data_IF_781367188208
#
_entry.id   IF_781367188208
#
_cell.length_a   1.000
_cell.length_b   1.000
_cell.length_c   1.000
_cell.angle_alpha   90.00
_cell.angle_beta   90.00
_cell.angle_gamma   90.00
#
_symmetry.space_group_name_H-M   'P 1'
#
loop_
_entity.id
_entity.type
_entity.pdbx_description
1 polymer ?
#
# COMPACT_ATOMS: atom_id res chain seq x y z
N UNK A 1 -0.05 15.13 35.41
CA UNK A 1 0.77 13.46 34.90
C UNK A 1 0.03 12.91 33.66
N UNK A 2 0.39 13.31 32.41
CA UNK A 2 0.01 12.57 31.21
C UNK A 2 0.56 11.14 31.64
N UNK A 3 0.41 10.46 32.15
CA UNK A 3 0.89 8.84 31.95
C UNK A 3 1.15 8.28 30.38
N UNK A 4 1.94 7.78 30.20
CA UNK A 4 1.87 7.14 29.25
C UNK A 4 1.32 6.16 28.61
N UNK A 5 0.07 6.01 27.76
CA UNK A 5 -0.90 5.04 27.34
C UNK A 5 -0.14 4.02 27.19
N UNK A 6 -0.32 2.86 27.78
CA UNK A 6 -0.04 1.15 27.09
C UNK A 6 0.39 0.90 26.07
N UNK A 7 1.54 0.61 25.34
CA UNK A 7 1.55 0.34 24.08
C UNK A 7 1.48 -1.11 23.70
N UNK A 8 0.48 -1.63 22.84
CA UNK A 8 0.61 -2.99 22.82
C UNK A 8 0.94 -2.92 21.14
N UNK A 9 1.60 -4.31 21.05
CA UNK A 9 2.57 -4.66 19.00
C UNK A 9 1.26 -5.69 19.28
N UNK A 10 0.95 -6.00 17.66
CA UNK A 10 -0.36 -7.02 17.59
C UNK A 10 0.79 -7.54 15.81
N UNK A 11 0.60 -8.64 15.59
CA UNK A 11 0.82 -9.30 14.28
C UNK A 11 -0.54 -9.84 13.71
N UNK A 12 -0.82 -9.06 12.94
CA UNK A 12 -2.42 -9.51 11.98
C UNK A 12 -2.18 -9.81 10.45
N UNK A 13 -2.79 -10.97 10.21
CA UNK A 13 -2.85 -11.84 9.13
C UNK A 13 -3.67 -11.16 8.39
N UNK A 14 -4.17 -10.81 7.19
CA UNK A 14 -4.51 -10.54 5.87
C UNK A 14 -4.52 -11.71 5.41
N UNK A 15 -5.08 -13.16 5.49
CA UNK A 15 -5.19 -14.19 4.16
C UNK A 15 -5.97 -13.80 3.24
N UNK A 16 -5.38 -14.39 1.99
CA UNK A 16 -5.97 -13.67 0.98
C UNK A 16 -6.11 -15.29 -0.13
N UNK A 17 -7.29 -15.22 -0.94
CA UNK A 17 -7.24 -16.82 -1.50
C UNK A 17 -7.16 -16.19 -3.22
N UNK A 18 -7.09 -17.22 -4.16
CA UNK A 18 -6.82 -16.78 -5.29
C UNK A 18 -7.46 -15.93 -6.13
N UNK A 19 -8.96 -16.07 -5.44
CA UNK A 19 -10.12 -15.08 -6.08
C UNK A 19 -10.08 -13.62 -5.75
N UNK A 20 -9.22 -13.28 -4.70
CA UNK A 20 -9.17 -12.31 -4.15
C UNK A 20 -9.72 -12.19 -2.96
N UNK A 21 -10.87 -12.84 -2.71
CA UNK A 21 -11.54 -12.54 -0.92
C UNK A 21 -10.29 -12.93 -0.16
N UNK A 22 -10.83 -11.86 1.22
CA UNK A 22 -10.16 -12.04 2.22
C UNK A 22 -10.46 -12.55 3.63
N UNK A 23 -9.72 -13.28 4.46
CA UNK A 23 -10.77 -13.98 5.81
C UNK A 23 -11.00 -12.46 6.54
N UNK A 24 -12.22 -12.42 6.88
CA UNK A 24 -12.73 -11.83 7.69
C UNK A 24 -13.21 -12.41 9.40
N UNK A 25 -12.64 -12.27 10.76
CA UNK A 25 -13.45 -13.14 11.56
C UNK A 25 -13.86 -11.88 12.66
N UNK A 26 -15.19 -12.54 13.11
CA UNK A 26 -15.86 -11.17 14.40
C UNK A 26 -15.43 -11.92 15.35
N UNK A 27 -15.32 -11.00 16.32
CA UNK A 27 -14.91 -10.59 17.90
C UNK A 27 -16.12 -11.42 18.45
N UNK A 28 -15.40 -12.21 19.25
CA UNK A 28 -16.70 -13.31 19.74
C UNK A 28 -17.50 -12.04 21.15
N UNK A 29 -18.16 -12.96 21.73
CA UNK A 29 -19.12 -12.35 23.13
C UNK A 29 -17.92 -11.93 23.87
N UNK A 30 -18.62 -10.75 24.89
CA UNK A 30 -17.64 -10.58 26.16
C UNK A 30 -16.20 -10.18 25.94
N UNK A 31 -15.55 -9.79 24.63
CA UNK A 31 -14.33 -9.07 24.20
C UNK A 31 -15.19 -7.94 24.15
N UNK A 32 -13.97 -6.74 23.82
CA UNK A 32 -14.29 -5.40 23.82
C UNK A 32 -15.08 -5.39 22.29
N UNK A 33 -15.44 -4.52 21.63
CA UNK A 33 -16.11 -4.57 20.54
C UNK A 33 -16.69 -6.07 20.14
N UNK A 34 -16.74 -6.66 20.70
CA UNK A 34 -18.20 -7.95 20.42
C UNK A 34 -18.84 -7.79 19.10
N UNK A 35 -18.94 -8.41 17.94
CA UNK A 35 -19.51 -8.09 17.02
C UNK A 35 -18.92 -7.68 16.01
N UNK A 36 -17.75 -6.96 16.18
CA UNK A 36 -17.04 -6.07 14.80
C UNK A 36 -15.75 -6.67 14.15
N UNK A 37 -16.04 -6.76 13.31
CA UNK A 37 -14.97 -7.84 12.44
C UNK A 37 -13.82 -7.08 12.19
N UNK A 38 -12.61 -7.95 12.20
CA UNK A 38 -11.48 -7.65 11.76
C UNK A 38 -10.74 -8.88 11.20
N UNK A 39 -9.17 -8.54 10.75
CA UNK A 39 -8.23 -9.56 10.37
C UNK A 39 -7.92 -10.69 11.94
N UNK A 40 -7.77 -11.45 11.70
CA UNK A 40 -7.46 -12.19 12.87
C UNK A 40 -6.07 -12.35 12.96
N UNK A 41 -5.66 -12.39 13.85
CA UNK A 41 -4.15 -12.32 14.19
C UNK A 41 -4.20 -12.01 16.05
N UNK A 42 -3.17 -11.27 16.68
CA UNK A 42 -3.38 -11.03 18.02
C UNK A 42 -1.63 -10.54 18.52
N UNK A 43 -1.29 -10.40 19.79
CA UNK A 43 -0.49 -9.56 20.50
C UNK A 43 0.98 -10.11 20.40
N UNK A 44 2.01 -9.56 19.82
CA UNK A 44 3.69 -10.54 19.96
C UNK A 44 4.10 -10.37 21.17
N UNK A 45 4.25 -11.62 21.65
CA UNK A 45 5.21 -11.61 22.97
C UNK A 45 6.77 -11.05 23.37
N UNK A 46 7.15 -11.28 24.22
CA UNK A 46 8.17 -10.12 24.82
C UNK A 46 9.12 -11.43 23.93
N UNK A 47 9.63 -10.75 23.12
CA UNK A 47 10.93 -11.55 22.11
C UNK A 47 10.63 -12.45 20.82
N UNK A 48 8.97 -12.56 20.83
CA UNK A 48 8.42 -12.86 19.43
C UNK A 48 9.14 -11.60 18.64
N UNK A 49 9.23 -12.07 17.16
CA UNK A 49 9.18 -11.50 16.10
C UNK A 49 7.80 -11.49 15.56
N UNK A 50 7.19 -10.38 14.68
CA UNK A 50 6.12 -9.87 13.98
C UNK A 50 5.86 -11.07 13.28
N UNK A 51 6.39 -11.79 12.30
CA UNK A 51 6.35 -12.83 11.43
C UNK A 51 6.15 -13.95 12.30
N UNK A 52 6.72 -14.50 13.63
CA UNK A 52 6.64 -15.83 14.86
C UNK A 52 4.87 -15.37 15.43
N UNK A 53 4.72 -14.19 16.00
CA UNK A 53 3.73 -14.26 16.05
C UNK A 53 2.62 -14.08 15.26
N UNK A 54 2.60 -14.63 14.25
CA UNK A 54 1.50 -14.19 13.01
C UNK A 54 1.60 -15.13 13.15
N UNK A 55 2.48 -16.69 12.58
CA UNK A 55 2.27 -17.78 12.43
C UNK A 55 1.70 -18.45 13.24
N UNK A 56 1.89 -18.37 14.99
CA UNK A 56 1.28 -18.67 16.18
C UNK A 56 0.22 -17.96 16.29
N UNK A 57 -0.34 -17.00 15.94
CA UNK A 57 -1.92 -16.61 15.99
C UNK A 57 -2.70 -17.14 14.84
N UNK A 58 -2.29 -17.45 14.22
CA UNK A 58 -3.01 -17.67 12.65
C UNK A 58 -2.90 -19.47 12.99
N UNK A 59 -2.44 -20.33 13.12
CA UNK A 59 -2.46 -21.27 13.91
C UNK A 59 -3.02 -21.73 14.60
N UNK A 60 -3.23 -20.69 16.21
CA UNK A 60 -4.11 -21.14 17.42
C UNK A 60 -5.57 -20.77 16.85
N UNK A 61 -6.10 -19.66 16.27
CA UNK A 61 -6.90 -18.73 16.21
C UNK A 61 -8.10 -19.76 15.34
N UNK A 62 -7.14 -19.95 14.13
CA UNK A 62 -7.52 -20.67 12.70
C UNK A 62 -7.28 -22.01 12.63
N UNK A 63 -6.39 -22.67 13.33
CA UNK A 63 -5.58 -24.05 12.61
C UNK A 63 -4.91 -23.99 11.58
N UNK A 64 -4.34 -22.76 10.74
CA UNK A 64 -3.62 -22.55 9.31
C UNK A 64 -2.21 -22.76 9.40
N UNK A 65 -1.86 -23.36 8.87
CA UNK A 65 0.00 -22.93 8.95
C UNK A 65 0.36 -22.32 7.69
N UNK A 66 0.91 -20.83 8.03
CA UNK A 66 1.28 -20.15 6.89
C UNK A 66 2.80 -20.63 6.40
N UNK A 67 2.62 -20.56 4.71
CA UNK A 67 3.38 -20.70 3.81
C UNK A 67 4.52 -19.90 3.31
N UNK A 68 3.47 -18.81 2.85
CA UNK A 68 3.80 -17.71 2.39
C UNK A 68 3.46 -16.28 2.88
N UNK A 69 3.72 -15.44 3.15
CA UNK A 69 3.35 -14.20 3.73
C UNK A 69 4.69 -13.18 3.41
N UNK A 70 4.19 -11.66 3.53
CA UNK A 70 4.78 -10.49 3.45
C UNK A 70 4.25 -9.81 4.60
N UNK A 71 5.13 -8.41 4.60
CA UNK A 71 4.54 -7.36 5.47
C UNK A 71 3.66 -6.69 4.21
N UNK A 72 2.78 -5.67 5.11
CA UNK A 72 1.51 -5.09 4.10
C UNK A 72 1.84 -3.73 4.28
N UNK A 73 1.57 -3.58 5.93
CA UNK A 73 1.56 -2.47 6.72
C UNK A 73 1.78 -2.14 7.56
N UNK A 74 2.08 -1.20 8.74
CA UNK A 74 2.57 -1.15 9.77
C UNK A 74 1.58 0.05 10.22
N UNK A 75 0.55 0.17 11.14
CA UNK A 75 -0.76 0.87 11.57
C UNK A 75 -0.04 1.38 13.07
N UNK A 76 -0.51 2.64 13.33
CA UNK A 76 -0.43 3.14 14.72
C UNK A 76 -2.05 3.60 14.94
N UNK A 77 -2.41 3.16 16.17
CA UNK A 77 -4.07 3.49 16.37
C UNK A 77 -3.87 3.77 17.83
N UNK A 78 -4.44 4.99 18.08
CA UNK A 78 -4.44 5.25 19.40
C UNK A 78 -5.93 5.05 19.72
N UNK A 79 -6.29 4.37 20.68
CA UNK A 79 -7.07 4.67 21.82
C UNK A 79 -7.56 5.58 22.62
N UNK A 80 -8.54 5.12 23.28
CA UNK A 80 -8.93 6.50 25.24
C UNK A 80 -7.59 5.66 25.71
N UNK A 81 -7.61 4.82 26.36
CA UNK A 81 -7.16 4.07 27.03
C UNK A 81 -5.29 3.64 26.77
N UNK A 82 -5.29 2.78 25.38
CA UNK A 82 -4.09 2.38 24.72
C UNK A 82 -3.26 2.57 23.44
N UNK A 83 -2.16 2.43 22.77
CA UNK A 83 -2.03 2.85 21.46
C UNK A 83 -1.45 1.17 21.20
N UNK A 84 -2.32 0.75 20.11
CA UNK A 84 -1.94 -0.41 18.87
C UNK A 84 -1.12 -0.39 18.12
N UNK A 85 0.28 -0.95 17.83
CA UNK A 85 0.79 -0.86 16.51
C UNK A 85 0.29 -2.30 16.02
N UNK A 86 -0.21 -2.12 14.87
CA UNK A 86 -0.23 -3.27 14.26
C UNK A 86 0.45 -3.08 13.03
N UNK A 87 1.60 -4.67 13.16
CA UNK A 87 2.39 -5.15 12.13
C UNK A 87 1.50 -6.22 10.78
N UNK A 88 0.76 -5.60 9.96
CA UNK A 88 0.25 -6.09 9.25
C UNK A 88 0.86 -7.15 7.97
N UNK A 89 0.41 -8.33 7.91
CA UNK A 89 0.71 -8.99 7.09
C UNK A 89 -0.06 -9.83 6.23
N UNK A 90 0.15 -9.87 4.40
CA UNK A 90 -0.52 -10.24 3.40
C UNK A 90 0.22 -11.80 3.21
N UNK A 91 -1.09 -13.24 3.78
CA UNK A 91 -1.16 -14.14 3.23
C UNK A 91 -1.24 -14.62 1.81
N UNK A 92 -1.20 -15.20 1.36
CA UNK A 92 -1.48 -15.57 0.18
C UNK A 92 -1.24 -17.25 -0.12
N UNK A 93 -0.43 -18.10 0.76
CA UNK A 93 -0.42 -19.09 0.94
C UNK A 93 -0.10 -19.73 1.87
N UNK A 94 -1.49 -21.24 2.68
CA UNK A 94 -0.90 -21.78 3.14
C UNK A 94 -1.93 -23.10 3.51
N UNK A 95 -1.51 -24.08 4.35
CA UNK A 95 -2.25 -25.10 4.72
C UNK A 95 -3.41 -25.24 5.25
N UNK A 96 -4.16 -25.64 5.35
CA UNK A 96 -5.24 -26.04 6.33
C UNK A 96 -6.45 -25.08 5.67
N UNK A 97 -7.32 -25.60 6.44
CA UNK A 97 -9.08 -24.64 6.17
C UNK A 97 -9.01 -23.93 7.21
N UNK A 98 -9.22 -22.26 7.26
CA UNK A 98 -9.45 -21.87 8.82
C UNK A 98 -10.68 -21.87 9.23
N UNK A 99 -10.68 -22.88 10.87
CA UNK A 99 -11.68 -23.20 11.79
C UNK A 99 -11.67 -21.85 12.54
N UNK A 100 -12.96 -21.71 13.20
CA UNK A 100 -13.17 -20.78 14.12
C UNK A 100 -12.77 -21.62 15.56
N UNK A 101 -11.78 -21.87 15.86
CA UNK A 101 -10.99 -22.35 17.33
C UNK A 101 -11.50 -21.51 18.87
N UNK A 102 -11.78 -20.08 18.44
CA UNK A 102 -11.87 -19.39 19.59
C UNK A 102 -13.50 -18.58 19.64
N UNK A 103 -14.39 -19.88 19.19
CA UNK A 103 -16.20 -19.46 18.51
C UNK A 103 -16.27 -17.89 18.07
N UNK A 104 -14.98 -17.90 17.25
CA UNK A 104 -15.27 -16.51 16.02
C UNK A 104 -15.96 -16.89 15.09
N UNK A 105 -16.92 -15.88 14.59
CA UNK A 105 -17.78 -16.04 13.42
C UNK A 105 -16.46 -15.60 11.98
N UNK A 106 -16.44 -16.52 11.00
CA UNK A 106 -15.58 -15.85 10.00
C UNK A 106 -16.26 -16.07 8.85
N UNK A 107 -16.20 -14.84 7.52
CA UNK A 107 -15.97 -14.77 6.70
C UNK A 107 -15.43 -14.49 5.43
N UNK A 108 -15.26 -15.15 4.60
CA UNK A 108 -14.42 -14.73 3.00
C UNK A 108 -15.49 -13.98 2.47
N UNK A 109 -14.60 -12.71 2.26
CA UNK A 109 -15.20 -11.45 1.54
C UNK A 109 -14.66 -10.57 1.00
N UNK A 110 -14.80 -10.39 -0.19
CA UNK A 110 -14.46 -9.73 -1.97
C UNK A 110 -14.12 -7.86 -1.20
N UNK A 111 -13.17 -7.39 -1.20
CA UNK A 111 -12.76 -6.63 -0.94
C UNK A 111 -13.50 -5.29 -0.96
N UNK A 112 -14.44 -5.11 -1.61
CA UNK A 112 -15.73 -4.29 -2.12
C UNK A 112 -16.79 -4.22 -1.38
N UNK A 113 -16.77 -5.45 -0.95
CA UNK A 113 -18.02 -5.89 -0.07
C UNK A 113 -17.84 -5.86 1.60
N UNK A 114 -16.70 -5.71 2.12
CA UNK A 114 -16.42 -5.26 3.14
C UNK A 114 -17.14 -4.11 3.90
N UNK A 115 -17.66 -3.09 2.90
CA UNK A 115 -17.93 -2.07 3.77
C UNK A 115 -19.22 -2.45 3.87
N UNK A 116 -19.72 -3.49 3.65
CA UNK A 116 -21.12 -4.12 4.53
C UNK A 116 -21.20 -5.29 5.87
N UNK A 117 -19.52 -4.77 6.43
CA UNK A 117 -19.85 -5.16 7.89
C UNK A 117 -19.24 -4.05 8.40
N UNK A 118 -19.38 -4.10 10.23
CA UNK A 118 -19.52 -3.64 10.93
C UNK A 118 -17.57 -3.77 11.65
N UNK A 119 -16.82 -3.00 10.96
CA UNK A 119 -15.64 -3.39 11.13
C UNK A 119 -14.55 -2.81 11.83
N UNK A 120 -14.02 -2.93 12.55
CA UNK A 120 -12.64 -2.02 13.31
C UNK A 120 -11.95 -0.91 12.55
N UNK A 121 -12.04 0.28 13.21
CA UNK A 121 -11.41 1.59 12.60
C UNK A 121 -10.21 1.12 12.17
N UNK A 122 -9.36 -0.22 12.16
CA UNK A 122 -8.20 -0.47 12.14
C UNK A 122 -8.18 -1.31 10.31
N UNK A 123 -9.13 -1.70 10.31
CA UNK A 123 -9.45 -2.34 9.17
C UNK A 123 -9.48 -1.68 7.35
N UNK A 124 -10.31 -0.50 7.58
CA UNK A 124 -9.95 0.34 6.70
C UNK A 124 -9.09 0.84 6.31
N UNK A 125 -8.00 1.26 6.68
CA UNK A 125 -6.56 1.63 6.55
C UNK A 125 -5.69 0.17 5.64
N UNK A 126 -5.72 -1.06 5.89
CA UNK A 126 -5.55 -2.36 5.42
C UNK A 126 -6.49 -2.14 4.03
N UNK A 127 -7.02 -1.77 3.96
CA UNK A 127 -7.68 -2.30 2.46
C UNK A 127 -7.20 -1.23 1.45
N UNK A 128 -6.23 -0.22 1.63
CA UNK A 128 -5.72 0.11 1.13
C UNK A 128 -4.33 -0.33 -0.05
N UNK A 129 -3.65 -0.59 0.57
CA UNK A 129 -2.49 -1.51 0.35
C UNK A 129 -2.82 -3.05 -0.53
N UNK A 130 -3.89 -3.51 0.24
CA UNK A 130 -4.48 -4.40 -0.77
C UNK A 130 -4.81 -4.42 -2.07
N UNK A 131 -5.57 -3.23 -2.39
CA UNK A 131 -5.56 -2.76 -3.81
C UNK A 131 -4.28 -2.18 -4.75
N UNK A 132 -3.74 -2.10 -4.32
CA UNK A 132 -2.34 -1.63 -4.64
C UNK A 132 -1.11 -2.93 -5.41
N UNK A 133 -1.02 -2.27 -6.60
CA UNK A 133 -0.15 -3.17 -6.85
C UNK A 133 1.36 -3.17 -6.44
N UNK A 134 2.37 -3.94 -6.62
CA UNK A 134 3.46 -4.03 -6.19
C UNK A 134 4.46 -3.53 -7.03
N UNK A 135 3.96 -3.03 -8.54
CA UNK A 135 4.59 -2.09 -9.75
C UNK A 135 4.48 -0.78 -9.61
N UNK A 136 5.08 0.48 -9.54
CA UNK A 136 4.66 1.91 -9.86
C UNK A 136 5.44 2.31 -11.34
N UNK A 137 5.37 2.07 -12.54
CA UNK A 137 6.05 2.35 -13.58
C UNK A 137 5.64 3.55 -14.05
N UNK A 138 6.93 4.16 -14.43
CA UNK A 138 6.69 5.77 -14.82
C UNK A 138 7.07 5.84 -16.31
N UNK A 139 6.40 6.14 -17.16
CA UNK A 139 6.85 6.18 -19.07
C UNK A 139 8.01 7.16 -19.04
N UNK A 140 9.33 6.67 -19.85
CA UNK A 140 10.54 7.79 -19.77
C UNK A 140 9.96 8.21 -20.49
N UNK A 141 10.67 9.90 -20.12
CA UNK A 141 10.13 11.59 -20.34
C UNK A 141 9.86 11.75 -22.07
N UNK A 142 10.79 11.15 -22.51
CA UNK A 142 10.83 10.98 -24.03
C UNK A 142 10.40 9.98 -24.74
N UNK A 143 9.63 8.83 -24.47
CA UNK A 143 9.14 7.95 -25.13
C UNK A 143 8.33 8.46 -26.12
N UNK A 144 7.90 8.15 -27.36
CA UNK A 144 6.95 8.39 -28.04
C UNK A 144 5.14 7.50 -27.82
N UNK A 145 4.52 8.23 -28.14
CA UNK A 145 3.47 6.71 -27.99
C UNK A 145 2.73 5.87 -28.97
N UNK A 146 3.73 5.57 -30.41
CA UNK A 146 3.67 4.25 -30.40
C UNK A 146 4.84 3.48 -29.81
N UNK A 147 6.15 3.47 -29.81
CA UNK A 147 7.07 2.72 -28.56
C UNK A 147 6.31 2.80 -27.49
N UNK A 148 5.20 3.59 -26.82
CA UNK A 148 5.18 3.39 -25.40
C UNK A 148 4.09 1.54 -25.64
N UNK A 149 3.12 1.85 -26.52
CA UNK A 149 2.17 1.23 -26.92
C UNK A 149 3.05 -0.06 -27.00
N UNK A 150 3.96 -0.16 -28.34
CA UNK A 150 4.01 -1.48 -28.32
C UNK A 150 4.95 -1.98 -27.04
N UNK A 151 6.19 -1.57 -26.28
CA UNK A 151 6.70 -1.92 -24.86
C UNK A 151 5.34 -2.17 -23.72
N UNK A 152 4.35 -2.17 -23.79
CA UNK A 152 3.04 -1.79 -22.99
C UNK A 152 3.13 -3.55 -22.06
N UNK A 153 3.01 -4.72 -23.41
CA UNK A 153 2.85 -5.72 -23.04
C UNK A 153 4.27 -6.53 -22.13
N UNK A 154 5.39 -5.89 -22.09
CA UNK A 154 6.43 -6.41 -21.57
C UNK A 154 6.44 -5.79 -20.01
N UNK A 155 5.50 -4.77 -19.55
CA UNK A 155 5.19 -4.50 -18.06
C UNK A 155 4.79 -5.52 -17.05
N UNK A 156 5.02 -5.02 -15.71
CA UNK A 156 4.08 -5.96 -15.13
C UNK A 156 2.69 -5.70 -15.44
N UNK A 157 1.51 -6.88 -15.62
CA UNK A 157 0.47 -6.78 -15.86
C UNK A 157 -0.87 -6.44 -15.51
N UNK A 158 -0.20 -5.97 -13.51
CA UNK A 158 -1.07 -5.64 -12.89
C UNK A 158 -0.61 -3.83 -12.42
N UNK A 159 0.58 -3.70 -13.04
CA UNK A 159 1.26 -2.14 -12.61
C UNK A 159 0.29 -0.84 -12.96
N UNK A 160 0.16 -0.58 -11.89
CA UNK A 160 0.38 0.83 -11.98
C UNK A 160 1.64 2.02 -12.54
N UNK A 161 0.70 2.37 -14.19
CA UNK A 161 1.27 3.12 -14.91
C UNK A 161 1.42 4.61 -15.26
N UNK A 162 2.00 5.40 -14.50
CA UNK A 162 2.22 7.35 -14.42
C UNK A 162 2.83 7.43 -16.08
N UNK A 163 2.24 8.27 -16.24
CA UNK A 163 1.75 9.03 -17.68
C UNK A 163 2.57 10.19 -17.35
N UNK A 164 3.92 10.21 -17.81
CA UNK A 164 5.01 11.63 -17.21
C UNK A 164 5.63 11.87 -18.86
N UNK A 165 4.61 12.67 -19.79
CA UNK A 165 5.28 12.69 -20.89
C UNK A 165 5.07 14.23 -21.06
N UNK A 166 6.50 14.83 -20.83
CA UNK A 166 6.21 16.51 -20.32
C UNK A 166 6.31 17.10 -22.54
N UNK A 167 6.82 16.16 -22.73
CA UNK A 167 7.12 16.73 -24.51
C UNK A 167 5.35 17.16 -25.34
N UNK A 168 4.55 16.26 -24.68
CA UNK A 168 3.40 16.31 -24.97
C UNK A 168 2.28 17.18 -24.64
N UNK A 169 1.79 17.98 -25.75
CA UNK A 169 0.88 19.01 -25.17
C UNK A 169 -0.52 18.07 -24.55
N UNK A 170 -1.35 18.92 -24.09
CA UNK A 170 -2.78 18.31 -23.06
C UNK A 170 -3.59 18.05 -24.02
N UNK A 171 -3.96 18.06 -25.31
CA UNK A 171 -4.71 17.42 -26.47
C UNK A 171 -4.05 16.03 -26.08
N UNK A 172 -2.81 15.88 -27.19
CA UNK A 172 -2.28 14.59 -27.44
C UNK A 172 -2.37 14.23 -26.12
N UNK A 173 -1.72 14.80 -24.69
CA UNK A 173 -1.56 13.58 -23.97
C UNK A 173 -2.68 13.07 -23.04
N UNK A 174 -3.84 13.79 -23.17
CA UNK A 174 -5.40 13.26 -22.79
C UNK A 174 -6.21 12.34 -23.90
N UNK A 175 -5.99 12.63 -25.02
CA UNK A 175 -6.06 11.26 -26.28
C UNK A 175 -5.48 9.70 -26.06
N UNK A 176 -4.16 10.21 -25.34
CA UNK A 176 -3.45 8.98 -25.65
C UNK A 176 -3.77 8.53 -23.71
N UNK A 177 -4.17 9.34 -22.74
CA UNK A 177 -4.47 8.78 -21.68
C UNK A 177 -6.07 7.53 -21.50
N UNK A 178 -6.84 8.69 -22.39
CA UNK A 178 -8.11 8.13 -22.96
C UNK A 178 -8.10 6.78 -23.49
N UNK A 179 -7.00 6.57 -24.56
CA UNK A 179 -7.12 5.33 -25.12
C UNK A 179 -6.57 4.31 -24.35
N UNK A 180 -5.59 4.35 -23.71
CA UNK A 180 -5.18 3.46 -22.76
C UNK A 180 -6.33 3.11 -21.61
N UNK A 181 -6.45 4.17 -21.23
CA UNK A 181 -7.71 3.40 -20.01
C UNK A 181 -8.70 2.73 -20.60
N UNK A 182 -9.38 3.43 -21.57
CA UNK A 182 -10.14 2.27 -22.46
C UNK A 182 -9.41 0.59 -23.04
N UNK A 183 -8.16 0.69 -22.98
CA UNK A 183 -7.35 -0.78 -23.09
C UNK A 183 -7.35 -1.54 -21.33
N UNK A 184 -7.48 -0.99 -20.70
CA UNK A 184 -7.72 -1.21 -19.42
C UNK A 184 -6.45 -1.11 -18.76
N UNK A 185 -5.79 -0.34 -18.97
CA UNK A 185 -4.45 0.00 -18.39
C UNK A 185 -4.84 0.50 -16.99
N UNK A 186 -4.13 0.36 -15.90
CA UNK A 186 -4.20 1.34 -14.64
C UNK A 186 -3.37 2.47 -14.59
N UNK A 187 -4.22 3.54 -14.61
CA UNK A 187 -3.20 4.73 -15.33
C UNK A 187 -3.02 5.36 -14.45
N UNK A 188 -2.09 6.24 -13.97
CA UNK A 188 -1.58 7.53 -13.24
C UNK A 188 -0.94 8.50 -13.72
N UNK A 189 -2.47 9.49 -13.72
CA UNK A 189 -1.88 10.93 -14.32
C UNK A 189 -1.28 11.97 -13.73
N UNK A 190 -0.15 12.80 -13.97
CA UNK A 190 0.71 13.91 -13.60
C UNK A 190 0.70 14.99 -14.12
N UNK A 191 -0.91 15.42 -14.64
CA UNK A 191 -1.17 16.71 -14.90
C UNK A 191 -2.54 17.49 -14.29
N UNK A 192 -3.48 17.91 -14.54
CA UNK A 192 -4.96 18.58 -14.46
C UNK A 192 -5.18 17.58 -13.26
N UNK A 193 -5.78 17.48 -12.21
CA UNK A 193 -6.53 16.23 -11.52
C UNK A 193 -8.27 16.42 -12.10
N UNK A 194 -8.54 17.49 -12.78
CA UNK A 194 -9.99 17.26 -13.85
C UNK A 194 -9.61 16.17 -14.84
N UNK A 195 -8.25 15.98 -15.19
CA UNK A 195 -8.56 15.04 -16.41
C UNK A 195 -8.20 13.67 -15.32
N UNK A 196 -7.53 13.78 -14.39
CA UNK A 196 -8.04 12.74 -13.55
C UNK A 196 -9.21 12.02 -13.08
N UNK A 197 -10.16 12.92 -13.22
CA UNK A 197 -11.58 12.77 -12.36
C UNK A 197 -12.14 12.11 -13.96
N UNK A 198 -11.74 13.22 -15.27
CA UNK A 198 -12.96 12.66 -16.24
C UNK A 198 -12.55 11.15 -16.55
N UNK A 199 -11.13 10.95 -17.20
CA UNK A 199 -11.07 9.89 -17.50
C UNK A 199 -10.83 8.46 -16.41
N UNK A 200 -11.49 8.81 -15.02
CA UNK A 200 -11.91 7.96 -13.83
C UNK A 200 -10.00 7.28 -12.90
N UNK A 201 -8.65 7.90 -13.61
CA UNK A 201 -7.82 7.31 -13.27
C UNK A 201 -7.12 8.15 -12.24
N UNK A 202 -5.84 7.39 -11.33
CA UNK A 202 -5.11 8.18 -10.66
C UNK A 202 -4.72 9.36 -10.97
N UNK A 203 -4.36 10.33 -10.02
CA UNK A 203 -3.25 11.38 -9.99
C UNK A 203 -2.54 11.57 -9.04
N UNK A 204 -0.75 12.01 -9.64
CA UNK A 204 0.12 11.67 -8.92
C UNK A 204 0.33 13.70 -9.00
N UNK A 205 0.86 13.77 -7.75
CA UNK A 205 0.67 15.53 -7.40
C UNK A 205 2.45 15.16 -7.12
N UNK A 206 2.98 16.40 -6.93
CA UNK A 206 4.78 16.53 -6.83
C UNK A 206 4.22 17.19 -5.71
N UNK A 207 5.62 17.24 -5.00
CA UNK A 207 5.71 17.80 -3.80
C UNK A 207 5.33 19.68 -3.54
N UNK A 208 5.52 20.01 -4.60
CA UNK A 208 5.01 21.16 -4.71
C UNK A 208 3.31 21.50 -4.73
N UNK A 209 2.90 20.52 -5.64
CA UNK A 209 1.42 20.43 -6.11
C UNK A 209 0.94 20.04 -4.73
N UNK A 210 1.17 18.82 -4.08
CA UNK A 210 0.09 18.06 -2.89
C UNK A 210 0.39 18.95 -1.81
N UNK A 211 1.35 20.08 -1.63
CA UNK A 211 1.63 21.36 -0.29
C UNK A 211 0.67 22.60 -0.17
N UNK A 212 0.19 22.43 -1.32
CA UNK A 212 -0.76 23.13 -2.05
C UNK A 212 -1.96 23.35 -1.14
N UNK A 213 -2.54 21.94 -1.16
CA UNK A 213 -3.55 21.46 -0.72
C UNK A 213 -3.63 21.85 0.96
N UNK A 214 -5.33 21.20 0.95
CA UNK A 214 -5.72 21.97 1.94
C UNK A 214 -6.81 20.43 2.66
N UNK A 215 -7.23 20.06 1.66
CA UNK A 215 -7.85 18.51 2.06
C UNK A 215 -7.67 17.51 0.95
N UNK A 216 -8.00 16.19 0.78
CA UNK A 216 -7.92 15.57 -0.11
C UNK A 216 -8.08 15.84 -1.66
N UNK A 217 -7.63 15.63 -2.53
CA UNK A 217 -8.00 16.31 -3.94
C UNK A 217 -9.39 15.10 -4.22
N UNK A 218 -10.46 15.75 -5.09
CA UNK A 218 -11.74 15.09 -6.08
C UNK A 218 -10.83 14.51 -6.44
N UNK A 219 -10.22 13.45 -6.74
CA UNK A 219 -9.68 12.46 -7.64
C UNK A 219 -9.94 11.21 -7.33
N UNK A 220 -10.33 10.36 -8.37
CA UNK A 220 -10.08 8.63 -8.17
C UNK A 220 -9.24 7.35 -7.08
N UNK A 221 -8.37 8.16 -7.12
CA UNK A 221 -6.64 7.61 -6.49
C UNK A 221 -5.76 9.16 -6.24
N UNK A 222 -4.73 8.95 -5.53
CA UNK A 222 -4.44 10.29 -5.01
C UNK A 222 -2.99 10.16 -4.78
N UNK A 223 -1.86 9.96 -4.95
CA UNK A 223 -0.61 9.59 -5.11
C UNK A 223 -0.29 11.03 -4.79
N UNK A 224 1.14 10.97 -4.33
CA UNK A 224 2.08 12.06 -3.99
C UNK A 224 3.49 11.50 -3.99
N UNK A 225 4.36 12.60 -4.38
CA UNK A 225 5.84 12.43 -4.41
C UNK A 225 6.34 13.18 -2.60
N UNK A 226 7.60 12.10 -2.38
CA UNK A 226 7.94 12.77 -0.90
C UNK A 226 9.52 12.13 -0.60
N UNK A 227 10.00 13.35 0.17
CA UNK A 227 11.39 13.20 0.45
C UNK A 227 12.08 12.94 1.96
N UNK A 228 10.76 12.50 2.66
CA UNK A 228 10.98 11.88 3.95
C UNK A 228 9.85 11.59 4.74
N UNK A 229 9.76 11.36 6.15
CA UNK A 229 9.02 11.35 7.15
C UNK A 229 7.48 11.82 6.90
N UNK A 230 8.13 13.75 7.21
CA UNK A 230 7.58 15.03 7.31
C UNK A 230 6.48 15.00 6.35
N UNK A 231 7.14 14.35 4.86
CA UNK A 231 6.52 14.82 3.98
C UNK A 231 4.89 13.88 3.62
N UNK A 232 5.33 12.01 4.16
CA UNK A 232 4.46 10.82 4.13
C UNK A 232 3.58 11.14 5.50
N UNK A 233 3.68 12.14 6.73
CA UNK A 233 2.70 12.36 7.15
C UNK A 233 1.71 12.90 7.00
N UNK A 234 2.18 14.29 5.88
CA UNK A 234 1.66 15.31 5.44
C UNK A 234 0.66 14.64 4.46
N UNK A 235 1.03 13.43 3.66
CA UNK A 235 0.43 12.62 2.78
C UNK A 235 -0.78 11.85 3.36
N UNK A 236 -0.31 11.21 4.77
CA UNK A 236 -1.63 10.45 5.28
C UNK A 236 -2.27 11.67 5.83
N UNK A 237 -2.34 12.71 6.11
CA UNK A 237 -3.61 13.83 6.43
C UNK A 237 -3.96 14.21 5.57
N UNK A 238 -3.84 14.43 4.01
CA UNK A 238 -4.54 14.44 3.13
C UNK A 238 -5.51 13.38 2.61
N UNK A 239 -4.90 12.29 3.31
CA UNK A 239 -6.00 11.17 2.97
C UNK A 239 -5.16 9.87 1.91
N UNK A 240 -4.31 10.31 1.36
CA UNK A 240 -2.94 9.90 -0.37
C UNK A 240 -3.29 8.46 0.08
N UNK A 241 -3.51 7.92 -0.97
CA UNK A 241 -3.29 6.61 -1.04
C UNK A 241 -2.65 5.81 -1.48
N UNK A 242 -1.40 6.39 -1.93
CA UNK A 242 0.02 6.13 -1.66
C UNK A 242 1.11 7.16 -1.93
N UNK A 243 2.20 6.68 -1.52
CA UNK A 243 3.39 7.96 -1.62
C UNK A 243 4.47 7.52 -2.35
N UNK A 244 5.24 7.99 -2.80
CA UNK A 244 6.50 7.49 -3.70
C UNK A 244 7.58 8.55 -3.16
N UNK A 245 8.60 7.90 -2.19
CA UNK A 245 9.39 7.86 -1.52
C UNK A 245 10.98 7.77 -2.44
N UNK A 246 12.04 8.47 -2.50
CA UNK A 246 13.24 8.51 -2.91
C UNK A 246 13.99 9.84 -2.98
N UNK A 247 15.04 9.95 -3.23
CA UNK A 247 16.04 8.69 -3.80
C UNK A 247 16.31 7.32 -3.36
N UNK A 248 16.24 6.17 -3.05
CA UNK A 248 16.58 4.98 -2.05
C UNK A 248 18.16 4.54 -2.58
N UNK A 249 18.09 4.25 -3.60
CA UNK A 249 19.66 4.22 -4.31
C UNK A 249 20.05 5.11 -5.27
N UNK A 250 21.45 5.39 -5.59
CA UNK A 250 21.68 5.94 -6.43
C UNK A 250 21.58 5.54 -8.11
N UNK A 251 20.89 6.98 -8.64
CA UNK A 251 20.30 7.10 -10.15
C UNK A 251 21.22 7.90 -11.28
N UNK A 252 21.27 7.14 -12.36
CA UNK A 252 21.55 8.20 -13.31
C UNK A 252 20.43 9.63 -13.77
N UNK A 253 19.23 9.47 -12.81
CA UNK A 253 18.78 10.47 -13.30
C UNK A 253 18.86 12.09 -12.67
N UNK A 254 19.55 11.07 -11.24
CA UNK A 254 20.22 12.29 -10.42
C UNK A 254 21.69 11.99 -9.88
N UNK A 255 22.89 11.86 -11.01
CA UNK A 255 23.87 11.46 -10.28
C UNK A 255 24.48 12.28 -9.04
N UNK A 256 25.21 11.99 -7.84
CA UNK A 256 25.74 12.92 -6.38
C UNK A 256 24.82 13.14 -5.88
N UNK A 257 23.74 12.90 -5.53
CA UNK A 257 22.72 13.10 -4.97
C UNK A 257 22.85 12.51 -3.58
N UNK A 258 22.30 12.84 -2.14
CA UNK A 258 22.40 12.24 -1.17
C UNK A 258 21.33 11.29 -1.47
N UNK A 259 21.83 9.76 -1.25
CA UNK A 259 20.26 8.81 -1.22
C UNK A 259 20.16 8.43 0.27
N UNK A 260 18.44 8.01 0.40
CA UNK A 260 18.05 8.02 1.56
C UNK A 260 18.59 6.26 2.07
N UNK A 261 18.83 5.34 1.40
CA UNK A 261 19.20 3.65 1.36
C UNK A 261 18.12 3.51 2.20
N UNK A 262 18.03 2.06 2.02
CA UNK A 262 17.32 1.22 2.64
C UNK A 262 16.92 1.09 4.12
N UNK A 263 17.89 1.73 5.16
CA UNK A 263 17.71 2.12 6.53
C UNK A 263 16.54 3.30 6.78
N UNK A 264 17.34 4.52 5.68
CA UNK A 264 16.18 5.63 5.56
C UNK A 264 15.35 5.52 4.66
N UNK A 265 15.16 4.81 4.21
CA UNK A 265 13.74 4.20 3.58
C UNK A 265 13.04 3.89 4.60
N UNK A 266 13.31 2.86 5.23
CA UNK A 266 12.41 1.82 6.15
C UNK A 266 12.13 2.87 7.18
N UNK A 267 12.95 3.86 8.04
CA UNK A 267 13.04 4.80 9.38
C UNK A 267 11.68 5.45 9.18
N UNK A 268 11.40 5.78 7.67
CA UNK A 268 10.32 6.99 6.96
C UNK A 268 9.27 5.92 7.31
N UNK A 269 8.95 4.88 6.18
CA UNK A 269 7.87 4.22 5.36
C UNK A 269 7.11 3.46 6.49
N UNK A 270 7.69 2.24 7.37
CA UNK A 270 7.19 1.40 8.45
C UNK A 270 6.46 2.11 8.96
N UNK A 271 6.74 3.67 9.73
CA UNK A 271 6.34 3.92 10.91
C UNK A 271 4.83 5.43 10.04
N UNK A 272 4.74 5.46 9.13
CA UNK A 272 3.93 6.17 8.02
C UNK A 272 2.66 6.19 8.37
N UNK A 273 2.15 4.66 8.38
CA UNK A 273 0.84 4.27 8.15
C UNK A 273 0.16 4.74 6.79
N UNK A 274 0.91 4.59 5.97
CA UNK A 274 0.69 4.97 4.56
C UNK A 274 1.47 4.04 3.20
N UNK A 275 0.87 3.40 2.60
CA UNK A 275 1.40 2.79 1.63
C UNK A 275 2.88 3.51 0.77
N UNK A 276 3.81 2.70 0.91
CA UNK A 276 4.95 3.59 0.24
C UNK A 276 5.84 2.98 -1.05
N UNK A 277 5.75 3.48 -2.23
CA UNK A 277 6.50 2.84 -3.36
C UNK A 277 7.85 3.03 -3.08
N UNK A 278 8.89 2.77 -3.03
CA UNK A 278 10.26 3.25 -3.02
C UNK A 278 10.54 3.66 -4.54
N UNK A 279 11.37 4.49 -4.78
CA UNK A 279 12.08 5.19 -6.15
C UNK A 279 13.12 5.87 -5.99
N UNK A 280 14.17 5.46 -7.05
CA UNK A 280 15.83 6.05 -7.61
C UNK A 280 16.37 4.58 -7.37
N UNK A 281 17.26 4.22 -8.41
CA UNK A 281 17.96 3.32 -8.31
C UNK A 281 17.78 2.14 -7.52
N UNK A 282 16.11 1.53 -7.79
CA UNK A 282 15.34 0.42 -7.34
C UNK A 282 14.53 0.16 -8.76
N UNK A 283 13.99 -1.15 -8.96
CA UNK A 283 13.35 -2.00 -10.24
C UNK A 283 12.71 -3.07 -8.99
N UNK A 284 12.44 -3.88 -9.99
CA UNK A 284 11.37 -5.20 -9.95
C UNK A 284 12.03 -6.46 -9.21
N UNK A 285 13.58 -6.44 -9.35
CA UNK A 285 14.63 -7.01 -8.18
C UNK A 285 14.49 -6.41 -7.03
N UNK A 286 14.01 -5.35 -6.72
CA UNK A 286 14.29 -4.56 -5.55
C UNK A 286 12.79 -5.13 -4.54
N UNK A 287 12.08 -6.05 -4.95
CA UNK A 287 10.49 -6.13 -4.65
C UNK A 287 10.77 -6.82 -3.40
N UNK A 288 10.97 -7.55 -3.32
CA UNK A 288 11.76 -8.61 -1.60
C UNK A 288 12.39 -7.37 -0.78
N UNK A 289 13.11 -6.47 -0.76
CA UNK A 289 14.03 -5.82 -0.35
C UNK A 289 12.89 -4.32 0.23
N UNK A 290 12.06 -4.27 -1.02
CA UNK A 290 10.83 -3.02 -0.72
C UNK A 290 10.20 -3.34 0.40
N UNK A 291 9.33 -4.64 0.48
CA UNK A 291 8.60 -5.08 1.32
C UNK A 291 8.81 -5.16 2.49
N UNK A 292 10.34 -5.70 2.94
CA UNK A 292 10.56 -5.91 4.00
C UNK A 292 11.32 -4.69 4.68
N UNK A 293 11.14 -3.62 4.31
CA UNK A 293 11.69 -2.56 4.56
C UNK A 293 10.41 -1.39 4.36
N UNK A 294 8.72 -2.46 4.62
CA UNK A 294 7.80 -1.57 4.89
C UNK A 294 6.84 -0.80 3.52
N UNK A 295 8.05 -1.05 2.73
CA UNK A 295 7.06 -0.70 1.36
C UNK A 295 5.96 -1.24 1.13
N UNK A 296 5.30 -0.69 -0.13
CA UNK A 296 4.27 -1.60 -0.66
C UNK A 296 5.14 -2.09 -1.84
N UNK A 297 5.57 -1.69 -2.41
CA UNK A 297 6.82 -2.30 -3.59
C UNK A 297 7.48 -1.00 -4.35
N UNK A 298 7.88 -1.00 -5.38
CA UNK A 298 9.21 -0.14 -6.02
C UNK A 298 8.44 0.27 -7.02
N UNK A 299 8.74 1.90 -7.58
CA UNK A 299 7.97 2.85 -8.10
C UNK A 299 9.66 2.51 -9.37
N UNK A 300 9.89 3.32 -10.47
CA UNK A 300 10.55 3.19 -11.52
C UNK A 300 10.53 3.73 -13.08
N UNK A 301 11.56 3.99 -13.37
CA UNK A 301 11.55 3.98 -15.00
C UNK A 301 12.65 3.05 -15.95
N UNK A 302 13.83 3.55 -15.84
CA UNK A 302 14.48 2.46 -16.77
C UNK A 302 14.83 1.14 -16.14
N UNK A 303 13.86 0.70 -14.92
CA UNK A 303 14.21 -0.65 -14.33
C UNK A 303 13.13 -1.57 -14.74
N UNK A 304 12.20 -0.78 -15.69
CA UNK A 304 11.55 -1.05 -16.35
C UNK A 304 11.15 -1.34 -18.09
N UNK A 305 12.02 -1.04 -18.66
CA UNK A 305 11.79 -0.45 -20.01
C UNK A 305 12.75 -0.64 -20.77
#
# INVERSE_FOLDING_TARGET
MTGDLPLIEVACGVLQRADGQVLLAQRPEGKIAAGYWEFPGGKIEPGESADEALLRELHEELGVAVRAARPLIRLRHAYHNRIVILDTWLVTDFDGQPQSRENQALAWVALDAIAAYTTLPTVAPILKPLRLPAHYVFTPPTIDPATLRDRLPALPGDALLRLRLPALDDRAYAALAASLRRGGHRLVLDRDPALSRELECGWHATTRAWRALRQRPDVPAFYGSAHGRADLDALRRLDADAAVLGAVLPTASHPGEPTLGWDGFAGAALESGLPVYAIGGVGREHLLYAWQHGGQGCAGISAYW
#
